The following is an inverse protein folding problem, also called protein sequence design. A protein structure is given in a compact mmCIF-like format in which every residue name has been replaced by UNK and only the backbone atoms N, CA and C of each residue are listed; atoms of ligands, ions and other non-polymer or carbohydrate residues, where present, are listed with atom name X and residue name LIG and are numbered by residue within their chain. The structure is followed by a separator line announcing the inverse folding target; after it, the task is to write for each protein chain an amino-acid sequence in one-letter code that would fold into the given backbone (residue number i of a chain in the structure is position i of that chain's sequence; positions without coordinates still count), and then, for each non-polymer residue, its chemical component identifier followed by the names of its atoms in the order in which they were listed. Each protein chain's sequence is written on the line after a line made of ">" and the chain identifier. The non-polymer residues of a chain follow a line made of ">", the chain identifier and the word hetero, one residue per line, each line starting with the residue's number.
data_IF_374348506010
#
_entry.id   IF_374348506010
#
_cell.length_a   1.000
_cell.length_b   1.000
_cell.length_c   1.000
_cell.angle_alpha   90.00
_cell.angle_beta   90.00
_cell.angle_gamma   90.00
#
_symmetry.space_group_name_H-M   'P 1'
#
loop_
_entity.id
_entity.type
_entity.pdbx_description
1 polymer ?
#
# COMPACT_ATOMS: atom_id res chain seq x y z
N UNK A 1 37.98 10.07 -5.47
CA UNK A 1 37.18 11.25 -4.50
C UNK A 1 35.70 10.43 -5.71
N UNK A 2 35.73 11.09 -7.40
CA UNK A 2 34.40 10.65 -7.93
C UNK A 2 34.14 9.52 -8.24
N UNK A 3 34.66 8.12 -7.83
CA UNK A 3 34.45 6.90 -7.86
C UNK A 3 33.26 6.97 -6.24
N UNK A 4 33.50 7.48 -5.43
CA UNK A 4 32.69 7.26 -4.19
C UNK A 4 31.70 7.91 -4.04
N UNK A 5 31.64 9.45 -4.53
CA UNK A 5 30.30 10.06 -4.82
C UNK A 5 29.38 9.70 -5.77
N UNK A 6 30.00 8.73 -6.69
CA UNK A 6 29.15 7.98 -7.75
C UNK A 6 28.40 6.97 -7.28
N UNK A 7 29.13 6.08 -6.46
CA UNK A 7 28.38 4.93 -5.37
C UNK A 7 27.91 5.71 -4.28
N UNK A 8 27.83 6.22 -3.78
CA UNK A 8 26.65 6.38 -2.87
C UNK A 8 25.77 7.15 -3.72
N UNK A 9 25.44 8.19 -4.72
CA UNK A 9 24.21 8.61 -5.79
C UNK A 9 23.71 7.42 -6.28
N UNK A 10 24.53 6.25 -6.76
CA UNK A 10 23.67 4.63 -6.82
C UNK A 10 22.64 4.42 -5.51
N UNK A 11 23.64 4.47 -4.65
CA UNK A 11 22.80 3.95 -3.29
C UNK A 11 21.49 4.88 -3.09
N UNK A 12 21.91 6.02 -3.15
CA UNK A 12 20.29 7.18 -3.08
C UNK A 12 19.27 6.50 -4.01
N UNK A 13 19.64 6.52 -5.01
CA UNK A 13 18.97 5.97 -6.23
C UNK A 13 17.85 4.55 -5.51
N UNK A 14 18.88 3.71 -5.37
CA UNK A 14 18.23 2.56 -5.26
C UNK A 14 17.38 2.28 -3.92
N UNK A 15 18.27 3.30 -2.90
CA UNK A 15 16.83 3.32 -1.41
C UNK A 15 15.82 4.40 -1.66
N UNK A 16 16.20 5.28 -2.38
CA UNK A 16 14.67 6.35 -2.68
C UNK A 16 13.84 5.08 -3.60
N UNK A 17 14.18 4.39 -4.43
CA UNK A 17 13.26 3.71 -4.93
C UNK A 17 12.00 2.40 -4.00
N UNK A 18 12.74 2.14 -2.44
CA UNK A 18 12.16 1.20 -2.04
C UNK A 18 11.42 1.85 -0.55
N UNK A 19 11.71 3.32 -0.80
CA UNK A 19 10.63 4.43 0.10
C UNK A 19 9.51 4.39 -0.57
N UNK A 20 9.66 4.64 -2.54
CA UNK A 20 8.17 4.50 -3.15
C UNK A 20 7.35 3.38 -2.99
N UNK A 21 7.91 2.27 -2.57
CA UNK A 21 7.53 1.06 -2.49
C UNK A 21 7.11 1.08 -1.31
N UNK A 22 7.55 1.35 -0.20
CA UNK A 22 6.82 1.36 1.34
C UNK A 22 5.97 2.13 1.26
N UNK A 23 5.38 3.42 0.59
CA UNK A 23 3.92 4.30 0.58
C UNK A 23 3.53 3.79 -0.19
N UNK A 24 3.60 2.99 -1.54
CA UNK A 24 2.61 1.94 -2.08
C UNK A 24 1.92 1.41 -0.83
N UNK A 25 0.86 2.53 -0.02
CA UNK A 25 -0.11 1.55 0.66
C UNK A 25 -0.07 0.27 0.89
N UNK A 26 0.00 0.03 2.32
CA UNK A 26 -0.30 -1.32 2.97
C UNK A 26 -1.58 -1.43 3.39
N UNK A 27 -2.03 -1.24 2.03
CA UNK A 27 -3.67 -1.15 2.35
C UNK A 27 -3.41 -2.90 1.75
N UNK A 28 -4.31 -3.96 2.84
CA UNK A 28 -4.74 -5.24 2.49
C UNK A 28 -5.74 -5.43 1.45
N UNK A 29 -4.95 -5.65 0.01
CA UNK A 29 -6.28 -6.15 -1.09
C UNK A 29 -6.84 -7.01 -0.55
N UNK A 30 -8.35 -6.62 -0.63
CA UNK A 30 -9.33 -7.53 -0.31
C UNK A 30 -10.21 -7.56 -1.82
N UNK A 31 -10.81 -8.87 -2.12
CA UNK A 31 -11.92 -8.71 -3.12
C UNK A 31 -13.54 -9.24 -2.66
N UNK A 32 -13.36 -9.59 -1.06
CA UNK A 32 -14.61 -9.49 -0.35
C UNK A 32 -14.36 -8.54 0.98
N UNK A 33 -15.16 -8.65 1.41
CA UNK A 33 -15.60 -8.00 3.33
C UNK A 33 -14.61 -9.07 4.20
N UNK A 34 -14.82 -10.04 3.77
CA UNK A 34 -14.70 -11.23 4.68
C UNK A 34 -13.13 -11.14 4.45
N UNK A 35 -12.19 -10.72 3.85
CA UNK A 35 -10.70 -11.20 3.47
C UNK A 35 -10.18 -9.99 4.35
N UNK A 36 -10.65 -8.48 4.59
CA UNK A 36 -10.47 -7.86 5.96
C UNK A 36 -10.86 -8.27 6.92
N UNK A 37 -9.57 -9.19 7.88
CA UNK A 37 -9.79 -10.02 8.93
C UNK A 37 -9.28 -8.94 10.04
N UNK A 38 -10.60 -8.20 10.38
CA UNK A 38 -11.19 -7.83 11.92
C UNK A 38 -9.95 -7.19 12.68
N UNK A 39 -10.49 -5.95 13.28
CA UNK A 39 -10.15 -5.16 14.49
C UNK A 39 -9.29 -4.39 14.67
N UNK A 40 -8.44 -4.98 14.52
CA UNK A 40 -6.53 -3.96 14.69
C UNK A 40 -6.15 -2.69 13.97
N UNK A 41 -7.07 -2.24 12.83
CA UNK A 41 -6.72 -1.03 11.96
C UNK A 41 -8.44 0.05 12.16
N UNK A 42 -9.33 -0.54 12.55
CA UNK A 42 -10.35 0.07 13.08
C UNK A 42 -10.82 0.48 14.07
N UNK A 43 -11.31 1.55 15.08
CA UNK A 43 -11.85 2.21 15.78
C UNK A 43 -12.62 0.99 16.14
N UNK A 44 -13.61 1.27 17.51
CA UNK A 44 -14.35 0.05 18.03
C UNK A 44 -15.63 0.31 17.12
N UNK A 45 -15.94 1.58 16.75
CA UNK A 45 -17.04 2.32 16.86
C UNK A 45 -17.18 1.78 14.81
N UNK A 46 -16.33 1.42 14.34
CA UNK A 46 -15.93 1.28 13.03
C UNK A 46 -15.91 0.09 12.35
N UNK A 47 -16.84 -0.73 10.89
CA UNK A 47 -16.40 -2.40 10.59
C UNK A 47 -15.19 -1.66 9.39
N UNK A 48 -13.99 -2.85 9.33
CA UNK A 48 -13.51 -2.77 8.62
C UNK A 48 -14.79 -3.49 7.46
N UNK A 49 -14.68 -2.44 5.83
CA UNK A 49 -15.16 -3.05 4.26
C UNK A 49 -14.00 -2.66 3.06
N UNK A 50 -14.35 -3.80 2.61
CA UNK A 50 -13.71 -3.90 1.18
C UNK A 50 -14.27 -2.79 0.23
N UNK A 51 -13.47 -1.60 0.17
CA UNK A 51 -13.99 -0.83 -1.36
C UNK A 51 -13.65 -1.11 -2.40
N UNK A 52 -14.04 -1.75 -3.56
CA UNK A 52 -14.16 -1.38 -4.96
C UNK A 52 -13.85 -0.29 -5.55
N UNK A 53 -13.08 0.61 -5.44
CA UNK A 53 -13.13 1.69 -6.41
C UNK A 53 -13.30 1.10 -7.89
N UNK A 54 -14.61 1.79 -8.26
CA UNK A 54 -15.51 0.98 -9.62
C UNK A 54 -14.59 1.96 -10.73
N UNK A 55 -13.95 3.19 -10.67
CA UNK A 55 -13.41 3.75 -11.47
C UNK A 55 -11.88 2.86 -11.74
N UNK A 56 -11.27 2.31 -11.13
CA UNK A 56 -9.63 1.32 -10.91
C UNK A 56 -10.36 -0.17 -11.02
N UNK A 57 -11.73 -0.17 -11.49
CA UNK A 57 -12.58 -2.08 -10.79
C UNK A 57 -12.16 -2.67 -12.47
N UNK A 58 -11.79 -1.83 -13.36
CA UNK A 58 -11.15 -2.46 -14.85
C UNK A 58 -9.82 -2.71 -15.23
N UNK A 59 -8.90 -2.20 -14.01
CA UNK A 59 -7.61 -2.74 -14.02
C UNK A 59 -7.06 -2.84 -12.78
N UNK A 60 -7.50 -2.83 -11.61
CA UNK A 60 -7.20 -3.31 -10.52
C UNK A 60 -8.81 -4.80 -9.90
N UNK A 61 -8.13 -5.88 -9.87
CA UNK A 61 -8.79 -7.21 -10.00
C UNK A 61 -9.19 -7.19 -8.14
N UNK A 62 -9.01 -6.42 -7.63
CA UNK A 62 -9.04 -6.28 -6.18
C UNK A 62 -9.12 -4.80 -5.31
N UNK A 63 -9.95 -4.78 -4.33
CA UNK A 63 -10.34 -3.96 -3.76
C UNK A 63 -9.34 -3.68 -2.59
N UNK A 64 -9.78 -2.34 -1.44
CA UNK A 64 -8.96 -1.62 -0.26
C UNK A 64 -9.70 -1.90 0.90
N UNK A 65 -9.48 -2.65 1.82
CA UNK A 65 -9.93 -2.89 3.10
C UNK A 65 -9.76 -0.78 4.04
N UNK A 66 -11.13 -0.72 3.64
CA UNK A 66 -11.52 1.06 4.69
C UNK A 66 -12.13 0.79 5.91
N UNK A 67 -12.30 1.22 7.14
CA UNK A 67 -12.95 1.82 8.72
C UNK A 67 -14.11 2.17 7.95
N UNK A 68 -15.78 2.32 8.07
CA UNK A 68 -16.55 2.58 7.63
C UNK A 68 -17.13 2.84 9.10
#
# INVERSE_FOLDING_TARGET
>A
MVQIVKFVYVMIIVLSSFVVAINSDGYLECTTDYDCREEWLCPPDMEAKCFVSFALARFLSKGKCLCV
#
